data_IF_293435461488
#
_entry.id   IF_293435461488
#
_cell.length_a   1.000
_cell.length_b   1.000
_cell.length_c   1.000
_cell.angle_alpha   90.00
_cell.angle_beta   90.00
_cell.angle_gamma   90.00
#
_symmetry.space_group_name_H-M   'P 1'
#
loop_
_entity.id
_entity.type
_entity.pdbx_description
1 polymer ?
#
# COMPACT_ATOMS: atom_id res chain seq x y z
N UNK A 1 16.76 -11.84 0.04
CA UNK A 1 15.62 -11.03 0.27
C UNK A 1 16.79 -9.34 0.69
N UNK A 2 16.69 -8.69 0.11
CA UNK A 2 17.56 -7.12 0.22
C UNK A 2 17.19 -6.59 1.15
N UNK A 3 17.65 -6.04 2.31
CA UNK A 3 17.54 -5.17 3.64
C UNK A 3 16.44 -4.40 2.79
N UNK A 4 15.23 -4.05 3.83
CA UNK A 4 14.39 -3.08 3.54
C UNK A 4 13.46 -3.87 2.95
N UNK A 5 13.27 -4.89 2.54
CA UNK A 5 12.20 -5.69 2.05
C UNK A 5 11.28 -6.25 2.59
N UNK A 6 10.15 -6.69 2.64
CA UNK A 6 8.63 -7.73 3.27
C UNK A 6 8.47 -8.12 2.19
N UNK A 7 8.16 -9.38 2.43
CA UNK A 7 8.02 -10.70 1.49
C UNK A 7 6.80 -11.76 2.35
N UNK A 8 5.67 -11.95 1.51
CA UNK A 8 5.34 -13.24 1.47
C UNK A 8 5.44 -14.35 1.01
N UNK A 9 5.91 -15.81 1.16
CA UNK A 9 5.98 -16.85 0.21
C UNK A 9 4.80 -17.34 0.00
N UNK A 10 4.47 -17.76 -1.10
CA UNK A 10 2.97 -18.70 -0.93
C UNK A 10 3.00 -19.87 -0.63
N UNK A 11 4.35 -21.11 -0.61
CA UNK A 11 4.25 -22.32 -0.58
C UNK A 11 4.94 -22.79 0.24
N UNK A 12 5.31 -21.82 1.33
CA UNK A 12 5.66 -21.82 2.91
C UNK A 12 5.19 -21.46 3.95
N UNK A 13 3.88 -20.08 3.44
CA UNK A 13 3.69 -18.98 4.06
C UNK A 13 4.38 -19.07 5.05
N UNK A 14 5.69 -17.76 4.55
CA UNK A 14 6.29 -17.40 5.37
C UNK A 14 6.63 -16.08 4.91
N UNK A 15 6.60 -15.06 6.21
CA UNK A 15 6.69 -14.02 6.28
C UNK A 15 8.70 -13.72 5.83
N UNK A 16 9.17 -12.90 5.12
CA UNK A 16 11.22 -12.47 5.17
C UNK A 16 11.22 -11.36 5.24
N UNK A 17 11.67 -10.48 6.50
CA UNK A 17 12.01 -9.48 7.10
C UNK A 17 13.23 -8.95 6.78
N UNK A 18 13.82 -8.41 6.32
CA UNK A 18 15.10 -8.16 6.38
C UNK A 18 16.34 -9.15 6.47
N UNK A 19 15.87 -10.55 6.42
CA UNK A 19 15.99 -11.76 6.82
C UNK A 19 16.25 -12.60 6.16
N UNK A 20 17.15 -13.75 5.51
CA UNK A 20 16.85 -14.61 4.57
C UNK A 20 16.00 -16.31 5.40
N UNK A 21 16.01 -15.85 6.81
CA UNK A 21 15.27 -17.03 7.30
C UNK A 21 13.71 -16.16 7.66
N UNK A 22 12.94 -16.98 6.81
CA UNK A 22 11.40 -16.26 7.02
C UNK A 22 10.17 -17.22 8.14
N UNK A 23 9.99 -16.13 8.98
CA UNK A 23 9.26 -16.98 9.92
C UNK A 23 7.85 -17.23 9.14
N UNK A 24 7.15 -18.36 10.24
CA UNK A 24 5.92 -18.69 9.94
C UNK A 24 4.73 -17.79 10.00
N UNK A 25 4.12 -17.46 9.00
CA UNK A 25 3.22 -16.55 9.08
C UNK A 25 1.99 -16.60 9.26
N UNK A 26 1.26 -17.57 9.12
CA UNK A 26 -0.13 -18.20 9.16
C UNK A 26 -0.48 -18.86 7.96
N UNK A 27 -0.55 -18.62 6.81
CA UNK A 27 -1.08 -19.24 6.32
C UNK A 27 -0.05 -19.48 4.50
N UNK A 28 -0.42 -20.15 3.94
CA UNK A 28 0.04 -20.67 2.14
C UNK A 28 -1.20 -20.35 0.91
N UNK A 29 -0.75 -20.46 0.24
CA UNK A 29 -1.79 -20.22 -1.03
C UNK A 29 -0.96 -20.53 -2.30
N UNK A 30 -2.21 -20.59 -3.16
CA UNK A 30 -1.98 -20.99 -4.70
C UNK A 30 -3.03 -21.17 -5.86
N UNK A 31 -3.59 -21.63 -6.13
CA UNK A 31 -4.25 -21.39 -7.06
C UNK A 31 -5.71 -21.20 -7.09
N UNK A 32 -6.40 -19.79 -7.17
CA UNK A 32 -7.40 -19.28 -7.05
C UNK A 32 -7.62 -18.97 -5.80
N UNK A 33 -6.98 -18.63 -4.70
CA UNK A 33 -6.53 -17.92 -3.87
C UNK A 33 -6.18 -16.35 -4.22
N UNK A 34 -7.02 -15.57 -3.32
CA UNK A 34 -6.75 -13.51 -3.64
C UNK A 34 -5.80 -13.35 -2.45
N UNK A 35 -4.63 -12.79 -2.67
CA UNK A 35 -3.73 -12.37 -1.51
C UNK A 35 -3.36 -11.08 -1.72
N UNK A 36 -3.50 -10.27 -0.32
CA UNK A 36 -3.31 -8.84 -0.34
C UNK A 36 -2.11 -8.71 0.40
N UNK A 37 -1.47 -7.27 0.32
CA UNK A 37 -0.69 -6.68 0.55
C UNK A 37 -1.12 -5.36 1.68
N UNK A 38 -1.04 -5.12 2.46
CA UNK A 38 -1.69 -3.93 3.41
C UNK A 38 -0.39 -3.30 4.35
N UNK A 39 -0.14 -1.66 4.09
CA UNK A 39 0.36 -0.99 4.62
C UNK A 39 -0.28 0.14 5.11
N UNK A 40 -0.71 -0.15 6.43
CA UNK A 40 -1.13 0.90 7.39
C UNK A 40 0.53 1.81 7.88
N UNK A 41 0.19 2.97 7.45
CA UNK A 41 1.64 3.85 7.95
C UNK A 41 1.02 5.03 8.94
N UNK A 42 -0.16 4.25 9.78
CA UNK A 42 -0.47 5.44 11.03
C UNK A 42 -0.18 4.43 11.98
N UNK A 43 -0.42 3.26 11.90
CA UNK A 43 -0.11 1.81 12.86
C UNK A 43 1.78 1.99 12.49
N UNK A 44 2.25 2.37 11.31
CA UNK A 44 3.26 1.80 10.91
C UNK A 44 3.40 0.13 10.70
N UNK A 45 2.74 -0.45 10.15
CA UNK A 45 2.35 -1.52 10.06
C UNK A 45 2.18 -2.15 8.45
N UNK A 46 2.87 -3.47 8.70
CA UNK A 46 2.11 -4.22 7.13
C UNK A 46 1.69 -5.85 7.66
N UNK A 47 0.52 -6.14 6.62
CA UNK A 47 -0.15 -7.01 6.96
C UNK A 47 -0.60 -7.80 5.43
N UNK A 48 -0.58 -9.53 5.53
CA UNK A 48 -0.96 -9.55 4.43
C UNK A 48 -2.33 -9.98 4.79
N UNK A 49 -3.10 -10.19 3.63
CA UNK A 49 -4.40 -10.89 3.41
C UNK A 49 -5.15 -12.14 2.67
N UNK A 50 -5.68 -13.18 3.01
CA UNK A 50 -5.87 -14.41 2.25
C UNK A 50 -7.45 -14.46 2.01
N UNK A 51 -8.39 -14.05 0.83
CA UNK A 51 -9.63 -14.40 0.56
C UNK A 51 -9.96 -13.37 1.37
N UNK A 52 -9.70 -12.19 1.64
CA UNK A 52 -10.41 -11.06 2.18
C UNK A 52 -10.14 -11.03 3.72
N UNK A 53 -9.76 -12.16 4.54
CA UNK A 53 -9.32 -12.29 5.86
C UNK A 53 -7.73 -11.87 6.04
N UNK A 54 -7.71 -10.70 7.27
CA UNK A 54 -6.24 -10.39 7.53
C UNK A 54 -5.34 -11.95 8.44
N UNK A 55 -4.06 -11.85 8.04
CA UNK A 55 -3.05 -12.38 8.46
C UNK A 55 -2.29 -11.30 9.74
N UNK A 56 -1.63 -11.89 10.23
CA UNK A 56 -0.53 -11.03 11.54
C UNK A 56 -0.04 -9.57 11.14
N UNK A 57 -0.67 -8.65 12.36
CA UNK A 57 0.40 -8.03 11.81
C UNK A 57 1.85 -7.53 11.93
N UNK A 58 2.59 -6.93 11.12
CA UNK A 58 3.98 -6.64 11.32
C UNK A 58 4.42 -5.48 11.77
N UNK A 59 5.37 -4.97 12.41
CA UNK A 59 5.86 -3.11 12.48
C UNK A 59 6.90 -2.90 11.62
N UNK A 60 6.48 -1.99 10.92
CA UNK A 60 7.47 -1.98 10.34
C UNK A 60 8.24 -0.42 10.03
N UNK A 61 9.30 -0.48 9.85
CA UNK A 61 10.30 0.84 9.78
C UNK A 61 10.59 1.73 8.34
N UNK A 62 9.57 2.53 7.69
CA UNK A 62 9.01 3.19 6.91
C UNK A 62 10.40 4.14 6.68
N UNK A 63 11.85 3.53 6.65
CA UNK A 63 12.74 4.35 6.54
C UNK A 63 12.80 4.98 4.96
N UNK A 64 12.28 4.70 3.94
CA UNK A 64 12.62 4.41 2.63
C UNK A 64 11.39 3.86 2.13
N UNK A 65 11.13 4.59 0.52
CA UNK A 65 9.70 4.01 -0.07
C UNK A 65 9.98 2.60 -0.11
N UNK A 66 8.57 2.44 -0.38
CA UNK A 66 7.86 0.69 -0.61
C UNK A 66 7.86 0.62 -1.93
N UNK A 67 7.66 -0.34 -2.71
CA UNK A 67 6.83 -0.50 -3.93
C UNK A 67 6.58 -2.14 -4.03
N UNK A 68 5.07 -2.16 -4.84
CA UNK A 68 4.31 -3.51 -5.08
C UNK A 68 5.27 -4.10 -5.61
N UNK A 69 5.82 -5.52 -5.11
CA UNK A 69 6.52 -6.15 -5.95
C UNK A 69 5.99 -7.84 -5.69
N UNK A 70 5.44 -8.42 -6.92
CA UNK A 70 5.76 -10.03 -7.27
C UNK A 70 6.79 -10.28 -7.80
N UNK A 71 7.30 -11.75 -7.05
CA UNK A 71 8.21 -12.42 -7.53
C UNK A 71 7.81 -13.67 -8.31
N UNK A 72 7.53 -14.20 -8.94
CA UNK A 72 7.13 -15.42 -9.75
C UNK A 72 8.39 -16.46 -9.82
N UNK A 73 8.54 -17.99 -9.46
CA UNK A 73 9.49 -18.44 -9.77
C UNK A 73 8.86 -19.58 -10.84
N UNK A 74 7.76 -20.06 -11.08
CA UNK A 74 7.08 -20.77 -11.63
C UNK A 74 7.40 -20.78 -13.34
N UNK A 75 7.44 -21.31 -14.41
CA UNK A 75 7.40 -20.60 -15.58
C UNK A 75 6.28 -20.82 -16.12
N UNK A 76 4.72 -21.30 -15.52
CA UNK A 76 3.08 -21.61 -15.87
C UNK A 76 2.87 -21.14 -14.66
N UNK A 77 3.40 -20.32 -13.47
CA UNK A 77 2.55 -19.70 -12.99
C UNK A 77 1.92 -17.95 -13.38
N UNK A 78 0.45 -17.58 -13.32
CA UNK A 78 0.30 -16.58 -13.57
C UNK A 78 -0.63 -15.45 -12.71
N UNK A 79 -0.63 -14.88 -12.72
CA UNK A 79 -0.94 -13.78 -11.64
C UNK A 79 -1.59 -12.60 -12.23
N UNK A 80 -2.82 -12.59 -11.52
CA UNK A 80 -3.86 -10.67 -11.89
C UNK A 80 -3.20 -9.95 -10.90
N UNK A 81 -2.85 -8.77 -11.13
CA UNK A 81 -2.50 -7.67 -9.93
C UNK A 81 -3.76 -6.67 -10.19
N UNK A 82 -3.89 -6.09 -8.70
CA UNK A 82 -5.06 -5.23 -8.89
C UNK A 82 -4.72 -4.30 -7.80
N UNK A 83 -4.13 -3.22 -8.58
CA UNK A 83 -3.77 -2.04 -7.73
C UNK A 83 -5.03 -0.67 -7.62
N UNK A 84 -6.32 -1.13 -7.66
CA UNK A 84 -7.13 -0.35 -7.66
C UNK A 84 -7.87 -0.49 -8.77
N UNK A 85 -7.64 -1.33 -9.44
CA UNK A 85 -8.85 -0.91 -10.91
C UNK A 85 -10.34 -1.52 -10.58
N UNK A 86 -10.32 -2.58 -9.78
CA UNK A 86 -11.60 -3.28 -9.22
C UNK A 86 -11.82 -3.40 -7.67
N UNK A 87 -13.01 -3.62 -7.18
CA UNK A 87 -12.84 -3.23 -5.41
C UNK A 87 -12.68 -4.37 -4.81
N UNK A 88 -11.48 -4.32 -3.85
CA UNK A 88 -10.37 -5.13 -3.22
C UNK A 88 -11.10 -6.28 -2.61
N UNK A 89 -10.84 -7.41 -2.48
CA UNK A 89 -11.53 -8.49 -1.60
C UNK A 89 -11.41 -8.67 -0.34
N UNK A 90 -10.28 -7.27 0.53
CA UNK A 90 -10.22 -7.42 1.93
C UNK A 90 -11.28 -6.02 1.94
N UNK A 91 -11.48 -6.08 3.30
CA UNK A 91 -12.62 -4.56 3.50
C UNK A 91 -11.25 -3.60 3.77
N UNK A 92 -11.17 -2.40 2.78
CA UNK A 92 -10.86 -1.91 3.76
C UNK A 92 -11.40 -0.37 4.14
N UNK A 93 -12.48 -0.33 4.40
CA UNK A 93 -13.34 0.77 4.72
C UNK A 93 -12.59 1.71 6.61
N UNK A 94 -12.50 0.51 7.12
CA UNK A 94 -12.44 0.92 8.45
C UNK A 94 -11.16 1.40 8.60
N UNK A 95 -9.86 0.79 7.43
CA UNK A 95 -8.67 1.29 7.63
C UNK A 95 -8.24 2.70 6.77
N UNK A 96 -9.78 2.72 6.24
CA UNK A 96 -9.66 4.50 5.87
C UNK A 96 -10.17 5.76 6.84
N UNK A 97 -10.66 5.16 7.71
CA UNK A 97 -11.45 5.63 8.84
C UNK A 97 -11.01 7.22 9.02
N UNK A 98 -9.11 7.63 8.73
CA UNK A 98 -8.26 8.70 9.15
C UNK A 98 -7.58 9.21 7.97
N UNK A 99 -8.28 8.46 6.67
CA UNK A 99 -6.95 9.04 5.77
C UNK A 99 -8.15 9.85 4.82
N UNK A 100 -7.95 11.11 4.28
CA UNK A 100 -8.20 11.79 3.73
C UNK A 100 -9.05 11.24 2.72
N UNK A 101 -10.29 10.68 2.77
CA UNK A 101 -11.07 9.99 1.69
C UNK A 101 -10.86 10.56 0.56
N UNK A 102 -11.17 9.80 -0.73
CA UNK A 102 -11.15 10.53 -1.99
C UNK A 102 -12.95 11.20 -2.07
N UNK A 103 -12.37 12.24 -2.03
CA UNK A 103 -13.39 13.42 -2.28
C UNK A 103 -13.11 13.70 -3.80
N UNK A 104 -15.11 13.71 -4.41
CA UNK A 104 -15.17 13.86 -6.09
C UNK A 104 -14.08 14.74 -6.60
N UNK A 105 -13.93 16.12 -5.49
CA UNK A 105 -13.23 16.85 -6.23
C UNK A 105 -11.57 17.03 -6.60
N UNK A 106 -11.45 15.45 -6.19
CA UNK A 106 -10.26 15.19 -6.31
C UNK A 106 -10.09 14.77 -7.74
N UNK A 107 -11.26 14.66 -8.53
CA UNK A 107 -11.03 14.15 -10.10
C UNK A 107 -10.10 15.20 -11.12
N UNK A 108 -10.74 16.68 -10.51
CA UNK A 108 -10.38 17.64 -10.80
C UNK A 108 -9.05 17.71 -10.75
N UNK A 109 -8.29 17.52 -9.73
CA UNK A 109 -6.94 17.17 -9.86
C UNK A 109 -5.86 16.97 -10.51
N UNK A 110 -6.62 15.60 -11.09
CA UNK A 110 -5.90 14.68 -11.73
C UNK A 110 -4.91 15.48 -13.20
N UNK A 111 -3.50 15.51 -13.32
CA UNK A 111 -2.71 15.73 -14.19
C UNK A 111 -2.21 17.15 -13.61
N UNK A 112 -2.98 17.66 -12.34
CA UNK A 112 -2.65 19.30 -12.37
C UNK A 112 -1.28 19.54 -11.15
N UNK A 113 -0.98 20.60 -11.74
CA UNK A 113 0.19 21.29 -10.84
C UNK A 113 -0.02 22.00 -9.94
N UNK A 114 0.99 21.66 -8.64
CA UNK A 114 0.16 22.90 -7.43
C UNK A 114 1.92 23.55 -7.00
N UNK A 115 1.73 24.33 -6.16
CA UNK A 115 2.96 24.34 -5.39
C UNK A 115 2.43 24.67 -3.69
N UNK A 116 3.46 24.37 -2.99
CA UNK A 116 3.00 23.88 -1.83
C UNK A 116 3.28 24.91 -0.78
N UNK A 117 2.70 25.27 -0.40
CA UNK A 117 2.53 26.77 0.84
C UNK A 117 2.62 26.72 2.05
N UNK A 118 2.21 25.26 2.72
CA UNK A 118 2.93 25.28 3.99
C UNK A 118 2.68 23.30 4.47
N UNK A 119 3.15 23.37 5.11
CA UNK A 119 3.64 21.75 5.83
C UNK A 119 3.59 21.56 7.27
N UNK A 120 2.62 20.58 7.58
CA UNK A 120 2.18 21.00 8.98
C UNK A 120 2.98 19.81 9.71
N UNK A 121 3.00 20.13 11.56
CA UNK A 121 3.60 18.95 11.76
C UNK A 121 3.55 18.03 12.01
N UNK A 122 2.28 17.24 11.03
CA UNK A 122 2.01 15.61 11.03
C UNK A 122 2.64 15.56 9.95
N UNK A 123 3.79 16.35 8.48
CA UNK A 123 3.84 15.98 7.93
C UNK A 123 2.85 16.13 6.52
N UNK A 124 1.63 16.75 6.37
CA UNK A 124 1.09 16.72 5.63
C UNK A 124 0.88 18.17 5.10
N UNK A 125 1.08 18.32 3.71
CA UNK A 125 1.48 19.34 3.07
C UNK A 125 -0.16 20.08 2.27
N UNK A 126 0.13 21.89 2.38
CA UNK A 126 -1.22 21.96 1.81
C UNK A 126 -0.52 22.43 0.82
N UNK A 127 -1.30 22.25 -0.39
CA UNK A 127 -0.78 22.81 -2.11
C UNK A 127 -2.10 23.62 -2.45
N UNK A 128 -1.46 24.74 -3.40
CA UNK A 128 -2.47 25.86 -4.25
C UNK A 128 -2.48 24.93 -5.47
N UNK A 129 -3.21 24.63 -6.09
CA UNK A 129 -3.00 24.27 -7.52
C UNK A 129 -3.18 25.84 -8.68
N UNK A 130 -2.53 25.38 -9.62
CA UNK A 130 -1.67 26.42 -10.32
C UNK A 130 -3.22 27.01 -11.24
N UNK A 131 -4.21 26.28 -11.56
CA UNK A 131 -5.25 26.35 -12.07
C UNK A 131 -6.01 27.64 -11.48
N UNK A 132 -5.96 27.85 -9.96
CA UNK A 132 -7.11 28.79 -9.08
C UNK A 132 -7.64 27.97 -8.75
N UNK A 133 -7.55 26.43 -8.71
CA UNK A 133 -8.77 25.54 -8.17
C UNK A 133 -8.72 25.68 -6.26
N UNK A 134 -7.95 26.69 -5.99
CA UNK A 134 -8.10 26.76 -4.68
C UNK A 134 -7.27 25.87 -3.89
N UNK A 135 -7.16 25.97 -2.83
CA UNK A 135 -6.16 25.17 -1.52
C UNK A 135 -6.36 23.56 -1.41
N UNK A 136 -5.77 22.69 -1.65
CA UNK A 136 -5.55 21.10 -1.05
C UNK A 136 -4.79 20.74 -0.03
N UNK A 137 -5.24 19.78 0.97
CA UNK A 137 -4.31 19.64 1.82
C UNK A 137 -4.02 17.63 1.35
N UNK A 138 -2.84 17.74 1.34
CA UNK A 138 -2.04 16.16 1.14
C UNK A 138 -0.87 16.07 1.72
N UNK A 139 -1.71 14.63 2.53
CA UNK A 139 -0.50 13.88 3.38
C UNK A 139 0.10 13.05 2.42
N UNK A 140 1.55 13.09 2.42
CA UNK A 140 2.57 12.77 1.20
C UNK A 140 2.76 11.32 1.73
N UNK A 141 2.05 10.61 2.58
CA UNK A 141 1.73 9.44 2.61
C UNK A 141 1.30 8.59 1.77
N UNK A 142 0.96 9.25 1.13
CA UNK A 142 -0.21 8.93 0.04
C UNK A 142 -0.24 8.69 -1.59
N UNK A 143 0.97 8.96 -1.99
CA UNK A 143 1.56 9.34 -3.09
C UNK A 143 2.13 7.86 -3.97
N UNK A 144 1.05 7.48 -4.20
CA UNK A 144 1.66 6.35 -5.68
C UNK A 144 1.44 7.03 -6.77
N UNK A 145 2.77 6.72 -7.88
CA UNK A 145 2.69 7.62 -8.51
C UNK A 145 2.01 7.11 -9.55
N UNK A 146 0.62 8.26 -10.32
CA UNK A 146 -0.27 7.88 -11.75
C UNK A 146 1.04 8.22 -12.93
N UNK A 147 0.81 7.36 -13.55
CA UNK A 147 1.43 7.02 -14.92
C UNK A 147 2.61 5.77 -14.93
#
# INVERSE_FOLDING_TARGET
MDEGSFALHGKYGRTFWETVQGDYYGFTFGTGDIVGAALDFQRKQIFFTKNGRPGKALPVKLERPLHPTVSIYSPSAEVSINLGQSPFRFDIEPYKANHGGWDPSMEKMLGKTGTVVAVLENGAATVQLDDGGGTKRWSPVLLVPAA
#
